data_IF_986892647482
#
_entry.id   IF_986892647482
#
_cell.length_a   1.000
_cell.length_b   1.000
_cell.length_c   1.000
_cell.angle_alpha   90.00
_cell.angle_beta   90.00
_cell.angle_gamma   90.00
#
_symmetry.space_group_name_H-M   'P 1'
#
loop_
_entity.id
_entity.type
_entity.pdbx_description
1 polymer ?
#
# COMPACT_ATOMS: atom_id res chain seq x y z
N UNK A 1 19.38 0.72 -1.72
CA UNK A 1 19.25 -1.44 -0.79
C UNK A 1 18.06 -1.75 -1.66
N UNK A 2 18.40 -3.54 -2.43
CA UNK A 2 16.92 -3.75 -2.85
C UNK A 2 15.79 -4.12 -2.07
N UNK A 3 14.55 -3.76 -2.52
CA UNK A 3 13.36 -4.27 -2.04
C UNK A 3 12.51 -5.02 -3.21
N UNK A 4 11.83 -5.56 -2.86
CA UNK A 4 10.62 -6.01 -3.83
C UNK A 4 8.86 -5.50 -4.00
N UNK A 5 7.96 -5.55 -4.15
CA UNK A 5 6.87 -4.86 -4.38
C UNK A 5 6.10 -5.83 -4.89
N UNK A 6 4.80 -6.05 -4.57
CA UNK A 6 3.48 -6.44 -5.14
C UNK A 6 3.19 -6.17 -6.35
N UNK A 7 2.69 -6.36 -7.27
CA UNK A 7 2.03 -5.96 -8.51
C UNK A 7 0.76 -6.32 -8.90
N UNK A 8 -0.70 -5.44 -9.45
CA UNK A 8 -1.47 -6.06 -10.27
C UNK A 8 -1.57 -6.75 -11.14
N UNK A 9 -1.12 -7.39 -11.20
CA UNK A 9 -1.20 -8.38 -12.49
C UNK A 9 -0.77 -10.09 -12.34
N UNK A 10 0.47 -9.70 -11.78
CA UNK A 10 1.20 -11.36 -11.41
C UNK A 10 1.90 -12.14 -10.57
N UNK A 11 2.56 -11.16 -9.64
CA UNK A 11 2.82 -11.50 -8.50
C UNK A 11 2.38 -10.67 -6.85
N UNK A 12 1.84 -11.49 -6.12
CA UNK A 12 0.62 -11.01 -5.28
C UNK A 12 2.07 -10.94 -3.76
N UNK A 13 1.50 -10.77 -3.19
CA UNK A 13 1.91 -10.71 -1.45
C UNK A 13 2.42 -11.88 -1.06
N UNK A 14 1.22 -13.48 -1.20
CA UNK A 14 1.71 -14.76 -1.19
C UNK A 14 2.87 -14.66 -1.72
N UNK A 15 3.01 -14.54 -3.18
CA UNK A 15 4.39 -15.21 -3.79
C UNK A 15 5.85 -14.43 -3.31
N UNK A 16 5.24 -13.26 -3.20
CA UNK A 16 6.81 -12.23 -2.98
C UNK A 16 7.38 -12.59 -1.39
N UNK A 17 6.62 -12.39 -0.30
CA UNK A 17 6.51 -12.93 0.98
C UNK A 17 7.23 -13.83 1.50
N UNK A 18 7.52 -15.21 1.06
CA UNK A 18 8.32 -16.22 1.57
C UNK A 18 9.42 -15.91 0.60
N UNK A 19 9.60 -15.83 -0.69
CA UNK A 19 10.96 -15.07 -1.21
C UNK A 19 11.95 -14.13 -0.51
N UNK A 20 11.23 -12.79 -0.38
CA UNK A 20 11.53 -11.42 0.56
C UNK A 20 11.97 -12.06 2.24
N UNK A 21 11.32 -13.18 2.85
CA UNK A 21 11.73 -13.71 4.16
C UNK A 21 13.45 -15.03 3.71
N UNK A 22 13.28 -15.69 2.90
CA UNK A 22 14.55 -16.53 2.25
C UNK A 22 15.41 -15.82 1.68
N UNK A 23 15.52 -14.69 1.15
CA UNK A 23 16.47 -13.41 0.75
C UNK A 23 16.97 -12.44 1.91
N UNK A 24 16.30 -12.48 2.59
CA UNK A 24 16.37 -10.92 3.29
C UNK A 24 16.14 -9.61 2.87
N UNK A 25 15.33 -9.56 2.20
CA UNK A 25 14.87 -8.40 0.80
C UNK A 25 13.84 -8.18 1.11
N UNK A 26 13.25 -6.19 2.01
CA UNK A 26 12.26 -6.50 1.87
C UNK A 26 11.12 -6.00 1.69
N UNK A 27 9.88 -6.40 1.63
CA UNK A 27 8.53 -6.36 1.24
C UNK A 27 7.98 -5.21 1.30
N UNK A 28 8.09 -4.10 -0.23
CA UNK A 28 7.22 -3.07 0.03
C UNK A 28 5.84 -3.12 -0.17
N UNK A 29 4.81 -3.25 0.64
CA UNK A 29 3.73 -3.82 0.77
C UNK A 29 2.85 -2.47 -0.38
N UNK A 30 2.52 -2.84 -1.29
CA UNK A 30 1.33 -1.99 -2.19
C UNK A 30 -0.25 -2.40 -2.15
N UNK A 31 -0.92 -1.79 -1.11
CA UNK A 31 -2.34 -1.86 -0.85
C UNK A 31 -3.40 -1.41 -1.72
N UNK A 32 -2.98 -1.10 -2.69
CA UNK A 32 -3.47 -1.00 -4.32
C UNK A 32 -3.64 -1.87 -5.05
N UNK A 33 -2.95 -2.08 -5.33
CA UNK A 33 -1.72 -3.85 -6.39
C UNK A 33 -2.43 -5.00 -5.87
N UNK A 34 -2.75 -5.15 -4.33
CA UNK A 34 -3.03 -6.18 -3.74
C UNK A 34 -4.64 -6.07 -3.60
N UNK A 35 -5.63 -4.66 -3.39
CA UNK A 35 -6.81 -4.89 -3.87
C UNK A 35 -7.05 -5.24 -5.28
N UNK A 36 -6.53 -4.66 -6.11
CA UNK A 36 -6.75 -5.22 -7.85
C UNK A 36 -6.43 -6.88 -8.14
N UNK A 37 -5.28 -7.64 -7.72
CA UNK A 37 -5.01 -8.44 -7.64
C UNK A 37 -4.87 -9.38 -5.87
N UNK A 38 -5.51 -9.75 -5.81
CA UNK A 38 -6.12 -10.55 -4.13
C UNK A 38 -5.41 -11.91 -4.46
N UNK A 39 -5.07 -12.05 -3.86
CA UNK A 39 -4.30 -13.59 -2.76
C UNK A 39 -4.82 -14.23 -2.18
N UNK A 40 -6.32 -13.57 -1.25
CA UNK A 40 -7.51 -14.24 -0.43
C UNK A 40 -6.90 -13.68 1.11
N UNK A 41 -5.60 -13.33 1.05
CA UNK A 41 -5.23 -12.45 2.35
C UNK A 41 -6.03 -11.17 2.93
N UNK A 42 -6.24 -11.04 4.05
CA UNK A 42 -6.29 -9.82 4.78
C UNK A 42 -5.42 -8.71 4.54
N UNK A 43 -5.65 -7.39 4.51
CA UNK A 43 -4.48 -6.31 4.11
C UNK A 43 -3.79 -6.10 5.72
N UNK A 44 -4.62 -6.69 6.48
CA UNK A 44 -3.78 -6.60 8.07
C UNK A 44 -3.01 -7.44 7.91
N UNK A 45 -3.41 -8.85 7.75
CA UNK A 45 -2.54 -9.77 7.66
C UNK A 45 -1.37 -9.57 6.87
N UNK A 46 -1.20 -8.98 5.71
CA UNK A 46 -0.39 -8.61 4.60
C UNK A 46 0.47 -7.69 5.30
N UNK A 47 -0.06 -6.83 5.88
CA UNK A 47 0.90 -5.59 6.51
C UNK A 47 1.62 -6.38 7.81
N UNK A 48 1.76 -6.91 8.30
CA UNK A 48 1.94 -7.26 9.91
C UNK A 48 3.20 -8.23 9.47
N UNK A 49 3.56 -9.16 8.01
CA UNK A 49 4.14 -10.05 7.26
C UNK A 49 4.95 -9.09 6.79
N UNK A 50 4.64 -8.25 5.71
CA UNK A 50 5.75 -7.38 4.91
C UNK A 50 6.13 -6.43 6.32
N UNK A 51 5.96 -6.32 6.98
CA UNK A 51 6.76 -5.15 8.25
C UNK A 51 7.74 -5.92 9.15
N UNK A 52 7.48 -7.33 8.92
CA UNK A 52 8.33 -8.55 9.63
C UNK A 52 9.65 -9.00 8.26
N UNK A 53 9.64 -7.83 7.43
CA UNK A 53 10.71 -8.39 6.09
C UNK A 53 11.50 -7.25 6.48
N UNK A 54 11.36 -6.02 7.19
CA UNK A 54 11.96 -4.93 7.00
C UNK A 54 12.77 -4.86 8.66
N UNK A 55 14.16 -4.38 8.86
CA UNK A 55 14.94 -4.33 9.73
C UNK A 55 15.17 -2.50 10.62
N UNK A 56 14.33 -2.29 9.65
CA UNK A 56 14.40 -0.25 9.61
C UNK A 56 12.40 -0.32 9.49
N UNK A 57 12.29 0.64 9.90
CA UNK A 57 10.92 1.66 9.76
C UNK A 57 10.61 1.25 8.06
N UNK A 58 9.73 0.24 7.58
CA UNK A 58 9.16 -0.30 6.33
C UNK A 58 8.29 1.38 5.62
N UNK A 59 8.62 0.88 4.22
CA UNK A 59 7.88 1.67 3.35
C UNK A 59 7.06 0.68 2.80
N UNK A 60 5.88 1.39 2.92
CA UNK A 60 4.66 0.61 1.95
C UNK A 60 3.95 1.81 0.65
N UNK A 61 3.26 1.31 -0.38
CA UNK A 61 2.78 2.17 -1.22
C UNK A 61 1.26 2.21 -0.91
N UNK A 62 0.60 3.35 -1.61
CA UNK A 62 -0.88 4.03 -1.60
C UNK A 62 -1.07 4.56 -2.63
N UNK A 63 -2.33 3.87 -3.56
CA UNK A 63 -3.00 4.45 -4.66
C UNK A 63 -4.50 4.51 -3.95
N UNK A 64 -5.25 5.21 -4.88
CA UNK A 64 -6.88 4.88 -5.09
C UNK A 64 -7.25 5.22 -6.63
N UNK A 65 -8.01 4.32 -7.45
CA UNK A 65 -8.36 4.05 -8.25
C UNK A 65 -9.03 5.03 -9.04
N UNK A 66 -8.16 5.85 -10.59
CA UNK A 66 -9.20 7.36 -11.01
C UNK A 66 -10.37 7.15 -11.26
N UNK A 67 -11.19 5.67 -11.58
CA UNK A 67 -12.37 5.39 -11.94
C UNK A 67 -13.22 4.82 -10.87
N UNK A 68 -13.04 4.52 -9.60
CA UNK A 68 -13.20 4.09 -8.56
C UNK A 68 -13.08 2.17 -9.18
N UNK A 69 -13.37 1.70 -7.55
CA UNK A 69 -13.36 0.31 -7.55
C UNK A 69 -14.11 -0.54 -8.58
N UNK A 70 -15.09 0.41 -8.90
CA UNK A 70 -16.16 -0.25 -10.12
C UNK A 70 -16.21 -0.16 -11.44
N UNK A 71 -15.09 0.84 -11.32
CA UNK A 71 -14.51 1.78 -13.04
C UNK A 71 -13.32 0.21 -13.76
N UNK A 72 -13.84 0.43 -14.75
CA UNK A 72 -13.17 -0.93 -15.98
C UNK A 72 -11.26 -0.72 -15.76
N UNK A 73 -11.09 0.38 -15.08
CA UNK A 73 -9.39 -0.02 -14.85
C UNK A 73 -9.07 0.65 -13.58
N UNK A 74 -9.22 -0.47 -12.44
CA UNK A 74 -9.23 -0.03 -11.41
C UNK A 74 -7.97 0.41 -10.24
N UNK A 75 -6.88 -0.47 -11.69
CA UNK A 75 -5.44 0.00 -11.28
C UNK A 75 -4.73 1.35 -12.00
N UNK A 76 -5.56 1.99 -12.51
CA UNK A 76 -5.06 3.11 -12.99
C UNK A 76 -5.00 4.37 -11.36
N UNK A 77 -4.51 4.96 -11.45
CA UNK A 77 -4.12 5.77 -10.21
C UNK A 77 -4.82 6.74 -10.40
N UNK A 78 -5.50 7.47 -9.24
CA UNK A 78 -6.04 9.31 -9.00
C UNK A 78 -5.08 9.97 -9.09
N UNK A 79 -5.52 11.16 -9.38
CA UNK A 79 -4.82 12.37 -8.96
C UNK A 79 -4.46 12.71 -7.41
N UNK A 80 -5.41 11.71 -6.29
CA UNK A 80 -5.48 12.40 -5.23
C UNK A 80 -5.85 10.63 -4.07
N UNK A 81 -5.72 10.39 -2.68
CA UNK A 81 -6.26 9.29 -2.32
C UNK A 81 -7.78 9.57 -1.58
N UNK A 82 -8.50 8.37 -1.97
CA UNK A 82 -9.78 8.58 -1.30
C UNK A 82 -9.38 8.21 0.24
N UNK A 83 -9.85 8.79 1.11
CA UNK A 83 -9.31 8.30 2.91
C UNK A 83 -9.76 6.74 2.81
N UNK A 84 -11.04 6.28 2.41
CA UNK A 84 -11.40 5.03 2.41
C UNK A 84 -10.55 3.97 2.16
N UNK A 85 -9.80 4.26 1.55
CA UNK A 85 -8.49 3.52 0.94
C UNK A 85 -7.42 3.02 1.30
N UNK A 86 -6.99 4.21 2.04
CA UNK A 86 -5.69 4.35 3.49
C UNK A 86 -6.38 3.25 4.56
N UNK A 87 -5.51 2.26 4.17
CA UNK A 87 -5.95 0.78 5.31
C UNK A 87 -5.88 1.39 6.98
N UNK A 88 -6.73 1.20 7.43
CA UNK A 88 -6.82 1.37 9.33
C UNK A 88 -5.55 1.01 9.83
N UNK A 89 -5.62 -0.22 9.84
CA UNK A 89 -4.54 -1.33 10.14
C UNK A 89 -2.89 -0.45 10.43
N UNK A 90 -3.16 0.85 9.46
CA UNK A 90 -1.81 1.27 9.31
C UNK A 90 -1.73 2.36 9.81
N UNK A 91 -3.13 2.92 10.61
CA UNK A 91 -2.93 4.31 11.98
C UNK A 91 -2.08 3.73 12.78
N UNK A 92 -1.21 4.57 13.31
CA UNK A 92 -0.74 4.53 14.44
C UNK A 92 0.32 3.56 14.43
N UNK A 93 0.90 2.97 13.54
CA UNK A 93 2.01 2.44 13.46
C UNK A 93 3.32 3.44 12.57
N UNK A 94 4.54 3.29 13.57
CA UNK A 94 5.98 3.47 12.99
C UNK A 94 6.21 2.90 10.93
N UNK A 95 5.72 3.97 10.11
CA UNK A 95 5.49 3.27 9.04
C UNK A 95 5.80 4.56 8.19
N UNK A 96 6.35 4.40 7.21
CA UNK A 96 6.74 5.40 5.84
C UNK A 96 5.65 4.78 4.55
N UNK A 97 4.56 5.88 4.49
CA UNK A 97 3.50 5.93 3.64
C UNK A 97 3.91 6.52 2.29
N UNK A 98 4.40 5.85 1.06
CA UNK A 98 4.53 6.61 0.04
C UNK A 98 2.97 6.89 -0.89
N UNK A 99 2.80 7.99 -1.29
CA UNK A 99 1.47 8.37 -1.86
C UNK A 99 1.84 8.13 -2.82
N UNK A 100 1.35 7.41 -3.60
CA UNK A 100 1.37 7.27 -5.26
C UNK A 100 0.24 7.73 -6.43
N UNK A 101 0.26 9.11 -6.17
CA UNK A 101 -0.93 9.94 -7.07
C UNK A 101 -0.71 10.73 -8.08
N UNK A 102 -0.77 11.24 -8.97
CA UNK A 102 -0.59 12.25 -9.82
C UNK A 102 -0.33 13.77 -9.65
N UNK A 103 -1.23 14.15 -8.30
CA UNK A 103 -1.37 15.20 -7.94
C UNK A 103 0.02 15.51 -6.86
N UNK A 104 0.28 14.19 -7.12
CA UNK A 104 1.81 13.86 -6.13
C UNK A 104 2.47 15.13 -4.68
N UNK A 105 2.85 16.24 -4.75
CA UNK A 105 2.50 16.60 -3.10
C UNK A 105 1.07 17.24 -2.08
N UNK A 106 0.72 17.84 -3.50
CA UNK A 106 -0.95 17.47 -2.87
C UNK A 106 -1.62 17.09 -2.57
N UNK A 107 -0.94 16.03 -3.67
CA UNK A 107 -2.54 14.30 -2.63
C UNK A 107 -1.46 14.06 -1.70
N UNK A 108 -0.10 14.47 -0.60
CA UNK A 108 0.15 13.73 0.18
C UNK A 108 -0.25 15.39 1.36
N UNK A 109 -0.37 16.40 0.73
CA UNK A 109 -0.94 17.57 2.22
C UNK A 109 -2.54 17.28 2.18
N UNK A 110 -3.07 16.59 1.25
CA UNK A 110 -4.58 16.54 1.40
C UNK A 110 -4.75 15.24 2.39
N UNK A 111 -4.20 13.70 2.26
CA UNK A 111 -4.12 13.21 2.54
C UNK A 111 -3.86 13.28 4.14
N UNK A 112 -3.16 14.04 4.57
CA UNK A 112 -2.30 14.45 5.98
C UNK A 112 -3.58 15.17 6.93
N UNK A 113 -3.81 16.06 6.22
CA UNK A 113 -5.15 16.65 6.27
C UNK A 113 -6.33 15.99 6.79
N UNK A 114 -6.61 15.16 5.88
CA UNK A 114 -7.72 13.94 5.88
C UNK A 114 -7.85 13.12 7.18
N UNK A 115 -6.39 12.64 7.46
CA UNK A 115 -6.09 11.42 8.56
C UNK A 115 -5.98 12.08 10.04
N UNK A 116 -5.52 13.51 10.37
CA UNK A 116 -5.70 14.26 11.02
C UNK A 116 -7.09 14.86 11.95
N UNK A 117 -8.15 14.76 10.88
CA UNK A 117 -9.36 15.50 11.31
C UNK A 117 -10.10 14.42 11.94
N UNK A 118 -9.89 12.57 11.45
CA UNK A 118 -9.76 11.50 11.87
C UNK A 118 -9.68 11.19 14.06
N UNK A 119 -8.67 12.21 14.07
CA UNK A 119 -8.00 11.61 15.10
C UNK A 119 -8.98 12.64 16.49
N UNK A 120 -9.89 13.57 15.83
CA UNK A 120 -10.46 14.53 16.44
C UNK A 120 -11.81 14.47 17.00
#
# INVERSE_FOLDING_TARGET
RLTLENDDKIYTPTDLLPLCRKAGIPLVYDAHHHRCHSDGLGIDEVTKQAKKTWNREPLFHISSPLEGWQGPKPNRHHDFINRRDFPRCWEGLELTVEVEAKAKEQAVLKLMRSLQKSRN
#
